data_IF_587261019988
#
_entry.id   IF_587261019988
#
_cell.length_a   1.000
_cell.length_b   1.000
_cell.length_c   1.000
_cell.angle_alpha   90.00
_cell.angle_beta   90.00
_cell.angle_gamma   90.00
#
_symmetry.space_group_name_H-M   'P 1'
#
loop_
_entity.id
_entity.type
_entity.pdbx_description
1 polymer ?
#
# COMPACT_ATOMS: atom_id res chain seq x y z
N UNK A 1 14.57 13.71 85.45
CA UNK A 1 13.01 13.69 85.69
C UNK A 1 12.87 13.90 84.06
N UNK A 2 12.65 12.97 83.22
CA UNK A 2 12.92 13.25 81.76
C UNK A 2 11.42 12.63 80.85
N UNK A 3 10.86 13.82 80.23
CA UNK A 3 9.34 14.00 80.28
C UNK A 3 9.53 12.91 79.02
N UNK A 4 8.25 11.89 78.78
CA UNK A 4 8.32 10.92 77.47
C UNK A 4 7.78 11.57 76.20
N UNK A 5 8.75 11.09 75.15
CA UNK A 5 8.81 11.17 73.86
C UNK A 5 7.45 11.43 73.11
N UNK A 6 6.53 12.01 72.67
CA UNK A 6 5.30 12.09 72.08
C UNK A 6 5.67 11.84 70.53
N UNK A 7 5.34 10.44 70.39
CA UNK A 7 5.60 9.66 68.74
C UNK A 7 4.20 9.85 67.85
N UNK A 8 3.75 10.98 67.33
CA UNK A 8 3.15 11.12 66.10
C UNK A 8 2.69 10.46 65.22
N UNK A 9 2.38 9.64 64.90
CA UNK A 9 1.95 8.35 64.05
C UNK A 9 1.09 9.00 62.60
N UNK A 10 2.20 9.00 61.53
CA UNK A 10 1.85 9.57 60.80
C UNK A 10 0.99 8.74 59.85
N UNK A 11 -0.33 9.04 60.05
CA UNK A 11 -1.71 8.49 59.05
C UNK A 11 -1.34 9.22 57.66
N UNK A 12 -0.33 8.62 56.68
CA UNK A 12 -0.81 8.60 55.49
C UNK A 12 -1.93 7.60 55.39
N UNK A 13 -2.67 8.63 54.39
CA UNK A 13 -3.97 7.79 53.85
C UNK A 13 -3.79 7.62 52.28
N UNK A 14 -3.26 5.82 52.85
CA UNK A 14 -3.28 4.80 51.65
C UNK A 14 -4.27 5.14 50.68
N UNK A 15 -4.59 5.24 49.86
CA UNK A 15 -5.26 5.38 48.89
C UNK A 15 -5.52 3.61 47.82
N UNK A 16 -6.51 3.10 48.34
CA UNK A 16 -6.95 1.84 47.66
C UNK A 16 -6.68 2.50 46.29
N UNK A 17 -5.75 1.92 45.15
CA UNK A 17 -5.95 1.40 44.12
C UNK A 17 -7.23 0.54 43.74
N UNK A 18 -8.33 1.57 43.17
CA UNK A 18 -9.50 0.10 42.66
C UNK A 18 -8.90 -0.21 41.23
N UNK A 19 -8.85 -2.05 41.24
CA UNK A 19 -8.12 -2.44 39.92
C UNK A 19 -9.77 -2.86 38.82
N UNK A 20 -8.99 -3.31 37.82
CA UNK A 20 -10.53 -3.02 37.45
C UNK A 20 -11.08 -4.66 37.21
N UNK A 21 -11.85 -4.76 36.88
CA UNK A 21 -12.94 -6.03 37.02
C UNK A 21 -12.76 -7.20 36.13
N UNK A 22 -12.45 -8.32 36.06
CA UNK A 22 -12.02 -9.42 34.63
C UNK A 22 -13.54 -8.98 34.04
N UNK A 23 -14.64 -9.08 34.61
CA UNK A 23 -15.72 -8.79 33.44
C UNK A 23 -15.52 -7.24 32.82
N UNK A 24 -15.17 -6.64 33.76
CA UNK A 24 -15.31 -5.26 32.26
C UNK A 24 -14.16 -5.34 31.49
N UNK A 25 -12.95 -6.17 31.74
CA UNK A 25 -12.28 -5.81 30.34
C UNK A 25 -12.89 -7.26 29.35
N UNK A 26 -13.75 -7.83 30.05
CA UNK A 26 -14.23 -9.27 28.79
C UNK A 26 -15.32 -8.41 27.76
N UNK A 27 -16.25 -7.17 28.41
CA UNK A 27 -16.97 -6.19 27.78
C UNK A 27 -16.39 -5.81 27.05
N UNK A 28 -15.47 -5.18 27.35
CA UNK A 28 -14.23 -4.00 27.02
C UNK A 28 -13.89 -4.99 25.40
N UNK A 29 -13.50 -5.96 25.53
CA UNK A 29 -12.75 -6.78 24.37
C UNK A 29 -13.50 -6.83 23.48
N UNK A 30 -15.09 -7.41 23.90
CA UNK A 30 -16.42 -8.00 23.28
C UNK A 30 -16.38 -6.53 22.04
N UNK A 31 -17.08 -5.46 22.61
CA UNK A 31 -17.24 -4.18 22.02
C UNK A 31 -16.02 -3.95 20.95
N UNK A 32 -14.76 -3.71 21.09
CA UNK A 32 -13.64 -3.94 20.36
C UNK A 32 -13.50 -4.62 19.25
N UNK A 33 -13.67 -6.04 19.40
CA UNK A 33 -14.12 -6.89 18.67
C UNK A 33 -15.15 -6.91 17.49
N UNK A 34 -16.26 -6.23 17.72
CA UNK A 34 -17.18 -5.96 17.09
C UNK A 34 -16.65 -4.40 16.04
N UNK A 35 -16.01 -3.57 16.73
CA UNK A 35 -15.59 -2.49 16.10
C UNK A 35 -14.72 -2.88 14.91
N UNK A 36 -13.73 -3.82 15.18
CA UNK A 36 -12.79 -4.20 14.17
C UNK A 36 -13.27 -5.17 13.39
N UNK A 37 -13.91 -5.86 13.50
CA UNK A 37 -15.06 -6.58 12.32
C UNK A 37 -15.69 -5.56 11.28
N UNK A 38 -16.05 -4.14 11.47
CA UNK A 38 -16.25 -3.46 10.84
C UNK A 38 -15.31 -2.66 9.74
N UNK A 39 -14.31 -2.34 10.76
CA UNK A 39 -13.46 -1.26 10.46
C UNK A 39 -11.84 -1.83 9.65
N UNK A 40 -12.00 -2.94 9.44
CA UNK A 40 -10.57 -3.66 9.46
C UNK A 40 -10.91 -3.60 7.47
N UNK A 41 -12.23 -4.38 7.18
CA UNK A 41 -11.98 -4.39 5.82
C UNK A 41 -12.12 -2.86 4.67
N UNK A 42 -12.75 -2.18 5.60
CA UNK A 42 -12.57 -0.45 5.08
C UNK A 42 -11.28 -0.26 5.17
N UNK A 43 -10.22 -0.40 6.27
CA UNK A 43 -8.67 -0.02 6.04
C UNK A 43 -8.44 -0.84 5.59
N UNK A 44 -8.67 -2.21 4.56
CA UNK A 44 -7.21 -2.66 4.19
C UNK A 44 -8.49 -2.15 2.52
N UNK A 45 -9.10 -1.84 2.11
CA UNK A 45 -9.28 -1.30 1.11
C UNK A 45 -9.35 0.35 0.98
N UNK A 46 -8.70 0.73 1.79
CA UNK A 46 -8.11 2.45 1.35
C UNK A 46 -6.37 1.91 1.04
N UNK A 47 -5.83 1.00 1.97
CA UNK A 47 -4.56 1.09 1.36
C UNK A 47 -4.00 0.40 -0.07
N UNK A 48 -5.26 -0.90 -0.24
CA UNK A 48 -5.37 -1.49 -1.62
C UNK A 48 -5.47 0.09 -2.36
N UNK A 49 -6.50 0.71 -2.48
CA UNK A 49 -6.45 2.10 -3.47
C UNK A 49 -5.31 2.96 -3.84
N UNK A 50 -4.62 2.62 -2.37
CA UNK A 50 -3.11 3.75 -2.16
C UNK A 50 -2.41 2.94 -3.70
N UNK A 51 -1.99 1.67 -2.97
CA UNK A 51 -1.10 0.75 -3.64
C UNK A 51 -1.48 1.24 -5.18
N UNK A 52 -3.09 0.90 -5.67
CA UNK A 52 -3.29 1.19 -7.12
C UNK A 52 -2.51 2.08 -7.33
N UNK A 53 -2.80 3.31 -6.89
CA UNK A 53 -2.84 4.80 -7.66
C UNK A 53 -0.82 4.80 -7.62
N UNK A 54 0.12 4.39 -6.15
CA UNK A 54 0.98 4.35 -6.84
C UNK A 54 1.92 3.35 -8.33
N UNK A 55 1.16 2.06 -7.89
CA UNK A 55 1.39 1.33 -9.41
C UNK A 55 0.89 2.08 -10.78
N UNK A 56 -0.08 3.02 -10.76
CA UNK A 56 -0.42 3.65 -11.93
C UNK A 56 0.51 5.11 -12.34
N UNK A 57 0.90 5.67 -10.78
CA UNK A 57 1.90 6.66 -10.86
C UNK A 57 3.30 6.12 -12.08
N UNK A 58 3.64 4.69 -11.47
CA UNK A 58 4.77 4.05 -11.99
C UNK A 58 4.75 4.12 -13.09
N UNK A 59 3.45 3.53 -13.36
CA UNK A 59 3.15 3.41 -15.13
C UNK A 59 3.55 4.68 -15.99
N UNK A 60 3.24 6.15 -15.58
CA UNK A 60 3.17 6.90 -15.92
C UNK A 60 4.00 7.36 -15.82
N UNK A 61 5.44 7.68 -14.86
CA UNK A 61 6.65 7.77 -15.29
C UNK A 61 7.77 6.77 -15.99
N UNK A 62 6.95 5.66 -16.19
CA UNK A 62 7.41 4.95 -17.47
C UNK A 62 7.45 5.30 -19.11
N UNK A 63 5.76 5.81 -18.82
CA UNK A 63 5.14 6.50 -20.09
C UNK A 63 5.89 7.51 -20.60
N UNK A 64 6.31 8.45 -19.29
CA UNK A 64 6.86 9.71 -20.17
C UNK A 64 7.94 9.88 -20.42
N UNK A 65 9.06 8.37 -19.90
CA UNK A 65 10.33 8.32 -20.59
C UNK A 65 10.31 7.52 -21.73
N UNK A 66 9.27 6.40 -22.04
CA UNK A 66 9.27 5.80 -23.41
C UNK A 66 8.86 7.47 -24.25
N UNK A 67 8.13 8.34 -24.19
CA UNK A 67 8.41 9.12 -24.83
C UNK A 67 9.43 9.86 -25.36
N UNK A 68 9.68 10.46 -24.15
CA UNK A 68 11.23 11.04 -24.24
C UNK A 68 12.51 10.66 -24.80
N UNK A 69 12.29 9.10 -24.50
CA UNK A 69 13.17 8.00 -26.05
C UNK A 69 12.97 8.12 -27.42
N UNK A 70 11.74 8.18 -27.49
CA UNK A 70 11.39 8.56 -29.28
C UNK A 70 12.26 9.34 -29.14
N UNK A 71 11.53 11.00 -28.70
CA UNK A 71 11.89 12.05 -29.11
C UNK A 71 13.84 11.91 -29.42
N UNK A 72 14.35 11.23 -28.54
CA UNK A 72 15.63 11.28 -28.92
C UNK A 72 16.61 10.26 -29.23
N UNK A 73 15.91 9.26 -29.49
CA UNK A 73 16.40 7.59 -30.64
C UNK A 73 14.99 6.92 -31.18
N UNK A 74 14.33 7.81 -31.79
CA UNK A 74 13.73 7.21 -32.47
C UNK A 74 12.79 5.90 -32.74
N UNK A 75 13.19 5.13 -31.17
CA UNK A 75 12.35 4.10 -31.18
C UNK A 75 12.09 3.86 -29.37
N UNK A 76 10.96 3.39 -29.01
CA UNK A 76 10.63 3.25 -27.90
C UNK A 76 11.36 1.76 -27.27
N UNK A 77 11.20 1.20 -26.03
CA UNK A 77 12.04 0.07 -25.91
C UNK A 77 11.46 -1.01 -24.39
N UNK A 78 11.82 -2.35 -24.67
CA UNK A 78 11.31 -3.25 -23.38
C UNK A 78 11.97 -2.98 -22.39
N UNK A 79 13.31 -2.70 -22.60
CA UNK A 79 14.62 -1.85 -21.58
C UNK A 79 14.28 -1.36 -20.46
N UNK A 80 13.63 -1.46 -19.78
CA UNK A 80 13.89 0.11 -18.28
C UNK A 80 14.79 0.64 -17.94
N UNK A 81 16.40 -0.48 -17.76
CA UNK A 81 17.65 0.63 -17.77
C UNK A 81 17.72 1.63 -18.67
N UNK A 82 17.36 1.45 -20.11
CA UNK A 82 17.23 2.49 -21.00
C UNK A 82 16.51 3.67 -21.15
N UNK A 83 15.91 3.21 -19.81
CA UNK A 83 15.08 4.67 -19.71
C UNK A 83 15.23 5.55 -18.49
N UNK A 84 16.74 5.19 -17.44
CA UNK A 84 17.00 5.15 -16.51
C UNK A 84 15.87 4.97 -15.72
N UNK A 85 15.68 3.75 -15.80
CA UNK A 85 14.64 3.38 -13.98
C UNK A 85 14.95 2.04 -13.95
N UNK A 86 15.24 1.51 -12.53
CA UNK A 86 15.77 0.25 -11.90
C UNK A 86 15.19 -0.69 -12.71
N UNK A 87 16.45 -1.60 -12.55
CA UNK A 87 15.88 -3.00 -13.08
C UNK A 87 16.15 -3.59 -11.93
N UNK A 88 15.02 -4.93 -11.62
CA UNK A 88 13.76 -4.71 -11.60
C UNK A 88 13.06 -3.47 -11.50
N UNK A 89 12.28 -2.86 -11.92
CA UNK A 89 11.33 -1.50 -11.91
C UNK A 89 10.54 -2.69 -11.20
N UNK A 90 10.64 -1.69 -9.34
CA UNK A 90 9.72 -1.91 -8.73
C UNK A 90 8.64 -0.74 -8.00
N UNK A 91 7.68 -1.02 -7.74
CA UNK A 91 7.03 0.93 -7.19
C UNK A 91 7.67 1.10 -5.76
N UNK A 92 7.43 2.21 -5.84
CA UNK A 92 8.20 2.77 -4.16
C UNK A 92 7.66 1.87 -3.02
N UNK A 93 7.05 1.34 -2.98
CA UNK A 93 6.28 0.80 -1.50
C UNK A 93 6.32 -0.51 -1.65
N UNK A 94 6.76 -0.87 -2.85
CA UNK A 94 7.07 -2.77 -3.27
C UNK A 94 6.10 -3.53 -3.16
N UNK A 95 4.98 -2.61 -3.92
CA UNK A 95 3.72 -3.28 -4.37
C UNK A 95 3.85 -3.97 -5.33
N UNK A 96 4.09 -3.57 -6.80
CA UNK A 96 4.33 -3.35 -7.73
C UNK A 96 5.34 -3.52 -8.76
N UNK A 97 5.55 -4.49 -9.56
CA UNK A 97 6.59 -5.02 -10.59
C UNK A 97 6.14 -4.35 -11.87
N UNK A 98 6.98 -3.54 -12.76
CA UNK A 98 6.60 -2.58 -13.98
C UNK A 98 7.61 -3.37 -14.71
N UNK A 99 7.04 -3.56 -15.89
CA UNK A 99 7.84 -4.14 -17.38
C UNK A 99 7.05 -3.66 -18.60
N UNK A 100 8.13 -3.33 -19.64
CA UNK A 100 7.86 -2.93 -20.95
C UNK A 100 7.94 -3.62 -21.65
N UNK A 101 6.71 -3.76 -22.75
CA UNK A 101 6.88 -4.62 -24.28
C UNK A 101 6.77 -4.17 -25.37
N UNK A 102 6.95 -4.57 -26.51
CA UNK A 102 6.01 -4.53 -28.08
C UNK A 102 4.41 -4.79 -27.78
N UNK A 103 3.80 -4.05 -28.15
CA UNK A 103 2.56 -4.24 -28.07
C UNK A 103 2.15 -5.16 -29.22
N UNK A 104 3.01 -5.59 -30.23
CA UNK A 104 2.47 -5.98 -31.45
C UNK A 104 2.72 -5.77 -32.57
N UNK A 105 2.92 -4.50 -32.86
CA UNK A 105 3.48 -3.33 -34.41
C UNK A 105 4.84 -2.85 -33.90
N UNK A 106 5.94 -3.69 -33.04
CA UNK A 106 6.98 -2.61 -32.97
C UNK A 106 7.86 -2.00 -32.29
N UNK A 107 8.45 -2.39 -31.61
CA UNK A 107 8.84 -0.55 -31.11
C UNK A 107 9.14 0.60 -31.30
N UNK A 108 9.19 0.65 -32.64
CA UNK A 108 9.27 1.84 -33.09
C UNK A 108 7.61 2.76 -33.65
N UNK A 109 6.79 1.73 -33.14
CA UNK A 109 5.42 2.08 -33.08
C UNK A 109 5.03 2.13 -31.80
N UNK A 110 4.58 1.24 -31.38
CA UNK A 110 4.33 1.10 -29.78
C UNK A 110 4.99 0.68 -28.86
N UNK A 111 4.53 0.33 -27.28
CA UNK A 111 4.76 -0.02 -26.25
C UNK A 111 3.66 -0.34 -25.61
N UNK A 112 3.70 -1.54 -24.55
CA UNK A 112 3.11 -1.63 -23.63
C UNK A 112 3.14 -1.44 -22.42
N UNK A 113 3.40 -0.73 -21.48
CA UNK A 113 3.68 -0.73 -19.73
C UNK A 113 2.58 -1.52 -18.97
N UNK A 114 3.20 -2.90 -18.22
CA UNK A 114 2.33 -3.09 -17.23
C UNK A 114 2.90 -3.37 -15.83
N UNK A 115 1.83 -3.12 -15.15
CA UNK A 115 2.47 -3.30 -13.22
C UNK A 115 1.44 -4.54 -13.00
N UNK A 116 2.54 -5.61 -12.34
CA UNK A 116 1.84 -6.44 -12.14
C UNK A 116 2.36 -6.59 -10.28
N UNK A 117 1.03 -7.23 -9.63
CA UNK A 117 1.25 -7.09 -8.21
C UNK A 117 2.39 -7.83 -7.83
N UNK A 118 2.95 -8.08 -7.01
CA UNK A 118 3.91 -9.12 -6.46
C UNK A 118 3.59 -9.79 -5.22
N UNK A 119 3.64 -10.87 -5.70
CA UNK A 119 3.08 -12.16 -5.21
C UNK A 119 3.50 -12.00 -3.33
N UNK A 120 4.96 -11.82 -3.38
CA UNK A 120 4.91 -11.41 -1.67
C UNK A 120 4.64 -10.23 -1.34
N UNK A 121 3.92 -9.66 -1.60
CA UNK A 121 2.93 -8.14 -1.40
C UNK A 121 1.61 -8.09 -0.66
N UNK A 122 1.64 -7.26 -0.04
CA UNK A 122 -0.10 -7.86 0.57
C UNK A 122 -1.00 -7.14 -0.55
N UNK A 123 -0.34 -6.65 -1.79
CA UNK A 123 -1.54 -6.46 -2.65
C UNK A 123 -1.75 -7.76 -3.90
N UNK A 124 -1.10 -9.09 -3.34
CA UNK A 124 -1.40 -10.12 -4.31
C UNK A 124 -2.89 -10.61 -4.00
N UNK A 125 -3.81 -9.74 -2.82
CA UNK A 125 -4.97 -10.20 -2.23
C UNK A 125 -5.42 -9.58 -2.52
N UNK A 126 -5.88 -8.58 -3.26
CA UNK A 126 -6.26 -7.80 -4.11
C UNK A 126 -7.29 -7.94 -5.57
N UNK A 127 -8.50 -8.61 -5.03
CA UNK A 127 -8.71 -10.10 -6.84
C UNK A 127 -9.42 -8.74 -7.46
N UNK A 128 -9.96 -7.80 -6.95
CA UNK A 128 -10.89 -6.50 -7.95
C UNK A 128 -10.14 -6.01 -8.55
N UNK A 129 -8.59 -5.67 -8.52
CA UNK A 129 -8.27 -5.19 -9.41
C UNK A 129 -6.34 -5.48 -9.47
N UNK A 130 -6.28 -6.39 -10.03
CA UNK A 130 -4.69 -7.40 -10.16
C UNK A 130 -4.11 -6.43 -11.19
N UNK A 131 -3.47 -6.65 -12.50
CA UNK A 131 -2.74 -5.81 -13.22
C UNK A 131 -3.23 -4.98 -13.70
N UNK A 132 -2.53 -3.54 -13.91
CA UNK A 132 -2.82 -2.69 -14.88
C UNK A 132 -1.85 -2.65 -15.96
N UNK A 133 -2.49 -1.42 -17.22
CA UNK A 133 -1.56 -1.80 -18.51
C UNK A 133 -2.06 -0.32 -19.01
N UNK A 134 -1.01 0.15 -19.24
CA UNK A 134 -1.06 1.51 -20.21
C UNK A 134 -0.41 1.41 -21.36
N UNK A 135 -0.64 1.98 -22.50
CA UNK A 135 -0.25 1.73 -23.94
C UNK A 135 -0.03 3.00 -24.08
N UNK A 136 1.21 3.16 -25.56
CA UNK A 136 1.59 4.35 -26.28
C UNK A 136 0.58 4.81 -27.22
N UNK A 137 -0.45 4.72 -26.60
CA UNK A 137 -2.12 5.57 -27.29
C UNK A 137 -2.80 6.38 -26.41
N UNK A 138 -2.22 5.93 -24.95
CA UNK A 138 -2.89 5.78 -23.36
C UNK A 138 -4.17 5.45 -23.10
N UNK A 139 -4.26 4.18 -23.47
CA UNK A 139 -5.21 3.44 -23.14
C UNK A 139 -4.36 2.51 -22.05
N UNK A 140 -5.67 2.48 -21.14
CA UNK A 140 -5.19 2.35 -19.92
C UNK A 140 -6.30 1.14 -19.77
N UNK A 141 -5.82 -0.24 -19.39
CA UNK A 141 -7.07 -0.90 -19.05
C UNK A 141 -6.26 -1.51 -17.45
N UNK A 142 -7.11 -2.66 -17.10
CA UNK A 142 -6.64 -3.42 -15.49
C UNK A 142 -7.48 -4.63 -16.09
N UNK A 143 -6.97 -5.78 -15.21
CA UNK A 143 -7.48 -7.11 -14.86
C UNK A 143 -7.64 -7.36 -13.18
N UNK A 144 -9.26 -8.53 -13.17
CA UNK A 144 -9.51 -8.30 -11.93
C UNK A 144 -10.82 -8.45 -11.79
N UNK A 145 -11.96 -9.04 -10.75
CA UNK A 145 -13.17 -9.17 -11.18
C UNK A 145 -13.73 -7.73 -10.83
N UNK A 146 -13.39 -6.15 -10.84
CA UNK A 146 -13.58 -5.41 -11.10
C UNK A 146 -12.85 -4.66 -12.21
N UNK A 147 -12.20 -4.99 -12.96
CA UNK A 147 -11.46 -4.45 -14.27
C UNK A 147 -11.63 -2.61 -14.93
N UNK A 148 -13.29 -2.53 -14.61
CA UNK A 148 -13.59 -1.55 -15.73
C UNK A 148 -13.45 -0.14 -14.61
N UNK A 149 -13.45 -0.37 -13.30
CA UNK A 149 -13.60 0.65 -12.10
C UNK A 149 -12.03 1.04 -11.55
N UNK A 150 -10.95 0.03 -12.05
CA UNK A 150 -9.87 -0.08 -11.26
C UNK A 150 -8.71 1.10 -12.02
N UNK A 151 -9.18 1.79 -13.01
CA UNK A 151 -8.32 3.12 -13.41
C UNK A 151 -9.07 4.11 -13.03
#
# INVERSE_FOLDING_TARGET
MKPPINNRGNYGTAYSARGFTLMEVMIVVVIVGILLAVALPGYQNSLQKGRRAEAKAALLDAANRQEQRMLDRGTYTANLAELGLPVPFISEEGHYTITAADCGDGLDRCYILTATPRSNSAQSKDSRCTTFTLDSTGAKNATGSDSDNCW
#
